data_IF_115631566723
#
_entry.id   IF_115631566723
#
_cell.length_a   1.000
_cell.length_b   1.000
_cell.length_c   1.000
_cell.angle_alpha   90.00
_cell.angle_beta   90.00
_cell.angle_gamma   90.00
#
_symmetry.space_group_name_H-M   'P 1'
#
loop_
_entity.id
_entity.type
_entity.pdbx_description
1 polymer ?
#
# COMPACT_ATOMS: atom_id res chain seq x y z
N UNK A 1 -17.42 3.10 4.78
CA UNK A 1 -17.69 1.53 4.39
C UNK A 1 -16.20 1.55 5.29
N UNK A 2 -16.29 -0.01 5.90
CA UNK A 2 -15.14 -0.39 6.36
C UNK A 2 -14.85 -1.90 5.23
N UNK A 3 -13.51 -1.71 5.11
CA UNK A 3 -13.21 -2.63 4.33
C UNK A 3 -12.89 -4.11 4.97
N UNK A 4 -13.30 -5.09 4.41
CA UNK A 4 -13.10 -6.20 5.34
C UNK A 4 -12.77 -7.31 4.02
N UNK A 5 -12.96 -8.75 4.77
CA UNK A 5 -12.54 -9.48 3.55
C UNK A 5 -13.48 -10.32 2.88
N UNK A 6 -14.52 -9.94 2.87
CA UNK A 6 -15.64 -9.69 2.40
C UNK A 6 -15.36 -9.29 0.64
N UNK A 7 -14.51 -8.47 0.48
CA UNK A 7 -14.49 -7.80 -0.70
C UNK A 7 -13.11 -8.42 -1.64
N UNK A 8 -12.35 -9.74 -0.83
CA UNK A 8 -11.83 -10.17 -1.77
C UNK A 8 -12.30 -11.39 -2.36
N UNK A 9 -11.71 -11.95 -3.62
CA UNK A 9 -12.32 -12.85 -4.55
C UNK A 9 -11.26 -14.07 -4.49
N UNK A 10 -11.90 -15.52 -4.28
CA UNK A 10 -10.46 -16.64 -3.97
C UNK A 10 -9.83 -16.49 -2.72
N UNK A 11 -9.14 -17.34 -3.14
CA UNK A 11 -7.99 -17.90 -1.40
C UNK A 11 -6.74 -16.94 -2.04
N UNK A 12 -6.16 -16.59 -1.01
CA UNK A 12 -4.81 -15.92 -0.84
C UNK A 12 -3.47 -16.64 -0.82
N UNK A 13 -2.38 -16.49 -0.87
CA UNK A 13 -1.37 -17.77 -0.62
C UNK A 13 -1.10 -18.24 0.72
N UNK A 14 -1.40 -17.29 1.32
CA UNK A 14 -0.94 -17.48 2.94
C UNK A 14 -2.16 -18.19 3.33
N UNK A 15 -2.57 -18.05 3.55
CA UNK A 15 -4.48 -19.32 3.37
C UNK A 15 -4.12 -21.26 2.68
N UNK A 16 -3.92 -20.83 1.16
CA UNK A 16 -3.15 -21.60 0.61
C UNK A 16 -1.67 -22.65 1.57
N UNK A 17 -0.79 -21.78 2.16
CA UNK A 17 0.46 -22.06 2.55
C UNK A 17 -0.08 -22.70 3.67
N UNK A 18 -1.10 -21.93 4.68
CA UNK A 18 -1.39 -22.59 6.17
C UNK A 18 -2.78 -24.13 5.77
N UNK A 19 -3.15 -23.75 4.75
CA UNK A 19 -3.96 -25.29 4.47
C UNK A 19 -3.56 -26.56 3.92
N UNK A 20 -1.46 -26.00 3.45
CA UNK A 20 -0.93 -26.90 3.53
C UNK A 20 0.20 -27.68 4.47
N UNK A 21 0.01 -27.08 5.71
CA UNK A 21 0.42 -27.60 7.02
C UNK A 21 1.26 -26.82 7.30
N UNK A 22 1.69 -25.19 6.63
CA UNK A 22 2.55 -24.57 6.53
C UNK A 22 2.39 -23.39 8.11
N UNK A 23 3.40 -23.20 8.94
CA UNK A 23 2.69 -22.77 9.75
C UNK A 23 2.90 -20.95 9.45
N UNK A 24 2.27 -20.17 9.27
CA UNK A 24 2.45 -19.26 8.83
C UNK A 24 2.08 -17.77 9.80
N UNK A 25 2.81 -16.69 10.20
CA UNK A 25 2.65 -15.55 10.44
C UNK A 25 2.98 -14.41 9.71
N UNK A 26 1.89 -13.71 9.70
CA UNK A 26 1.19 -12.27 9.19
C UNK A 26 1.40 -11.28 10.49
N UNK A 27 2.31 -9.80 9.97
CA UNK A 27 2.21 -8.88 10.74
C UNK A 27 2.38 -7.53 10.32
N UNK A 28 0.94 -7.39 10.51
CA UNK A 28 1.30 -6.03 9.84
C UNK A 28 1.44 -4.62 10.56
N UNK A 29 1.80 -3.31 9.71
CA UNK A 29 1.46 -2.26 10.62
C UNK A 29 0.37 -1.63 10.97
N UNK A 30 -0.50 -1.51 10.02
CA UNK A 30 -1.87 -0.78 10.28
C UNK A 30 -2.96 -2.29 10.59
N UNK A 31 -4.05 -2.29 11.02
CA UNK A 31 -5.15 -3.40 11.82
C UNK A 31 -6.24 -3.42 10.48
N UNK A 32 -6.06 -2.31 9.81
CA UNK A 32 -7.16 -2.57 8.29
C UNK A 32 -6.56 -3.35 7.68
N UNK A 33 -5.18 -3.14 7.05
CA UNK A 33 -4.36 -4.25 6.24
C UNK A 33 -4.41 -5.59 6.71
N UNK A 34 -4.24 -5.89 7.95
CA UNK A 34 -4.35 -7.16 8.93
C UNK A 34 -5.46 -8.13 8.76
N UNK A 35 -6.96 -7.13 8.60
CA UNK A 35 -8.16 -7.53 8.45
C UNK A 35 -8.07 -8.75 6.90
N UNK A 36 -7.91 -7.71 5.59
CA UNK A 36 -7.24 -8.18 4.66
C UNK A 36 -6.76 -9.45 4.27
N UNK A 37 -5.56 -8.94 5.11
CA UNK A 37 -4.58 -10.61 5.27
C UNK A 37 -4.86 -11.89 5.70
N UNK A 38 -6.49 -11.80 6.91
CA UNK A 38 -6.51 -12.66 7.48
C UNK A 38 -7.45 -13.48 7.17
N UNK A 39 -8.02 -13.05 5.95
CA UNK A 39 -8.82 -14.19 4.75
C UNK A 39 -7.91 -15.14 4.69
N UNK A 40 -8.75 -16.47 5.34
CA UNK A 40 -8.55 -18.06 5.42
C UNK A 40 -7.64 -18.54 6.32
N UNK A 41 -6.85 -17.54 6.62
CA UNK A 41 -5.75 -17.50 7.96
C UNK A 41 -6.73 -18.10 9.66
N UNK A 42 -6.30 -19.24 9.64
CA UNK A 42 -6.53 -20.07 10.82
C UNK A 42 -5.48 -20.79 12.27
N UNK A 43 -5.97 -19.64 13.12
CA UNK A 43 -5.33 -19.75 14.79
C UNK A 43 -5.24 -21.23 14.88
N UNK A 44 -6.50 -21.75 14.79
CA UNK A 44 -6.02 -23.30 15.22
C UNK A 44 -5.60 -24.40 14.57
N UNK A 45 -5.01 -23.88 13.50
CA UNK A 45 -4.25 -24.41 12.51
C UNK A 45 -2.37 -24.06 12.76
N UNK A 46 -2.35 -22.82 13.79
CA UNK A 46 -1.37 -22.05 14.03
C UNK A 46 -1.04 -21.22 13.18
N UNK A 47 -1.81 -20.68 12.65
CA UNK A 47 -1.19 -19.17 11.65
C UNK A 47 -1.60 -18.25 13.39
N UNK A 48 -0.89 -17.19 12.73
CA UNK A 48 -0.91 -15.89 13.52
C UNK A 48 -0.69 -14.95 12.47
N UNK A 49 -1.45 -13.90 12.99
CA UNK A 49 -2.39 -13.07 12.37
C UNK A 49 -2.53 -11.62 12.94
N UNK A 50 -1.81 -10.62 12.83
CA UNK A 50 -1.92 -9.37 14.04
C UNK A 50 -1.29 -8.24 13.56
N UNK A 51 -2.02 -6.71 14.10
CA UNK A 51 -1.21 -5.82 13.77
C UNK A 51 -0.44 -5.35 14.92
N UNK A 52 0.74 -3.85 14.38
CA UNK A 52 1.51 -3.06 15.46
C UNK A 52 0.36 -2.44 16.27
N UNK A 53 -0.51 -1.68 15.13
CA UNK A 53 -1.72 -0.79 15.52
C UNK A 53 -2.35 -0.84 16.71
N UNK A 54 -3.01 -2.88 17.13
CA UNK A 54 -3.61 -3.18 18.07
C UNK A 54 -2.57 -4.13 18.36
N UNK A 55 -1.76 -4.02 18.33
CA UNK A 55 -1.18 -5.45 19.45
C UNK A 55 -1.72 -5.75 20.69
N UNK A 56 -1.93 -4.72 21.62
CA UNK A 56 -3.41 -4.53 22.62
C UNK A 56 -3.91 -5.42 23.12
N UNK A 57 -5.11 -5.63 21.73
CA UNK A 57 -5.98 -5.95 21.62
C UNK A 57 -6.11 -7.60 21.25
N UNK A 58 -5.02 -7.76 21.11
CA UNK A 58 -4.48 -9.43 20.85
C UNK A 58 -5.16 -11.04 21.49
N UNK A 59 -5.76 -11.48 20.62
CA UNK A 59 -6.62 -12.53 21.28
C UNK A 59 -5.82 -14.31 20.97
N UNK A 60 -5.35 -15.50 21.25
CA UNK A 60 -4.93 -16.51 21.12
C UNK A 60 -6.42 -17.07 19.93
N UNK A 61 -7.83 -16.60 20.21
CA UNK A 61 -9.24 -17.15 19.39
C UNK A 61 -8.90 -16.42 18.07
N UNK A 62 -8.68 -15.03 18.01
CA UNK A 62 -8.41 -14.59 16.41
C UNK A 62 -7.13 -14.46 16.09
N UNK A 63 -6.26 -14.12 16.65
CA UNK A 63 -4.80 -13.78 16.13
C UNK A 63 -3.96 -14.76 16.34
N UNK A 64 -4.08 -15.93 16.96
CA UNK A 64 -2.91 -16.91 17.36
C UNK A 64 -1.82 -16.83 18.45
N UNK A 65 -2.06 -15.53 18.92
CA UNK A 65 -1.07 -14.94 19.71
C UNK A 65 -2.16 -13.90 20.66
N UNK A 66 -1.49 -13.88 21.98
CA UNK A 66 -2.38 -13.36 22.79
C UNK A 66 -1.15 -12.01 24.23
N UNK A 67 -1.64 -11.15 24.77
CA UNK A 67 -0.38 -10.70 25.17
C UNK A 67 0.76 -9.92 24.29
N UNK A 68 0.60 -9.53 23.36
CA UNK A 68 1.90 -9.14 22.19
C UNK A 68 2.95 -8.18 23.25
N UNK A 69 2.28 -7.23 23.60
CA UNK A 69 3.41 -6.31 24.13
C UNK A 69 4.13 -6.47 25.66
N UNK A 70 3.44 -7.75 26.07
CA UNK A 70 3.82 -8.42 27.41
C UNK A 70 5.04 -9.44 26.79
N UNK A 71 4.97 -10.31 25.90
CA UNK A 71 4.95 -11.10 25.26
C UNK A 71 6.56 -10.39 24.04
N UNK A 72 6.35 -9.51 23.38
CA UNK A 72 7.74 -7.95 22.67
C UNK A 72 8.37 -8.06 23.95
N UNK A 73 7.89 -6.96 24.76
CA UNK A 73 8.59 -6.30 25.94
C UNK A 73 8.72 -5.21 25.62
N UNK A 74 8.08 -4.55 24.99
CA UNK A 74 7.17 -2.97 24.85
C UNK A 74 5.72 -2.52 24.54
N UNK A 75 5.29 -1.39 24.48
CA UNK A 75 4.28 -1.31 24.22
C UNK A 75 4.02 -0.95 22.75
N UNK A 76 2.45 -0.87 21.98
CA UNK A 76 2.32 -0.63 21.04
C UNK A 76 2.85 0.77 20.62
N UNK A 77 3.18 1.12 19.54
CA UNK A 77 3.72 2.36 18.95
C UNK A 77 2.42 3.01 18.39
N UNK A 78 2.44 4.45 18.66
CA UNK A 78 1.57 5.60 17.80
C UNK A 78 1.81 5.08 16.50
N UNK A 79 0.36 5.12 15.89
CA UNK A 79 0.12 4.68 14.30
C UNK A 79 0.80 5.60 13.52
N UNK A 80 0.89 6.51 13.95
CA UNK A 80 2.06 7.36 12.56
C UNK A 80 3.04 7.98 13.24
N UNK A 81 3.60 6.90 13.37
CA UNK A 81 5.25 6.71 13.53
C UNK A 81 6.41 5.43 12.70
N UNK A 82 7.49 5.66 12.93
CA UNK A 82 8.53 5.29 12.41
C UNK A 82 8.88 3.90 13.17
N UNK A 83 8.57 3.96 14.09
CA UNK A 83 8.36 2.44 15.39
C UNK A 83 7.59 1.36 15.24
N UNK A 84 5.84 1.69 14.45
CA UNK A 84 5.23 1.46 14.26
C UNK A 84 5.66 -0.01 12.96
N UNK A 85 6.13 0.69 12.45
CA UNK A 85 7.30 -0.52 10.95
C UNK A 85 8.12 -1.42 11.92
N UNK A 86 8.59 -0.78 12.76
CA UNK A 86 9.89 -1.59 13.69
C UNK A 86 9.10 -2.27 14.49
N UNK A 87 8.35 -1.89 15.18
CA UNK A 87 7.38 -2.82 16.25
C UNK A 87 7.40 -4.31 15.27
N UNK A 88 6.19 -4.26 13.90
CA UNK A 88 6.69 -5.90 13.29
C UNK A 88 7.72 -6.59 12.76
N UNK A 89 8.81 -5.76 12.73
CA UNK A 89 10.25 -6.63 12.50
C UNK A 89 10.62 -7.00 13.71
N UNK A 90 10.23 -6.22 14.64
CA UNK A 90 11.05 -6.79 16.36
C UNK A 90 9.83 -8.09 16.61
N UNK A 91 8.59 -8.28 16.02
CA UNK A 91 8.03 -9.36 16.48
C UNK A 91 8.29 -10.27 15.51
N UNK A 92 8.54 -10.40 13.92
CA UNK A 92 9.16 -11.13 13.40
C UNK A 92 10.34 -11.98 13.63
N UNK A 93 11.25 -11.28 14.16
CA UNK A 93 12.49 -11.76 14.92
C UNK A 93 11.81 -12.38 15.69
N UNK A 94 11.29 -12.39 16.74
CA UNK A 94 10.99 -12.92 17.93
C UNK A 94 10.31 -14.06 17.83
N UNK A 95 9.13 -14.17 17.02
CA UNK A 95 8.56 -15.37 16.44
C UNK A 95 9.30 -16.15 15.83
N UNK A 96 10.42 -15.92 14.81
CA UNK A 96 11.10 -16.88 14.01
C UNK A 96 12.10 -17.41 15.31
N UNK A 97 13.25 -16.65 16.13
CA UNK A 97 13.50 -17.05 17.31
C UNK A 97 12.89 -18.09 18.18
N UNK A 98 11.52 -17.81 18.60
CA UNK A 98 10.51 -18.85 19.22
C UNK A 98 10.35 -19.86 18.89
N UNK A 99 10.89 -19.92 16.72
CA UNK A 99 10.43 -21.02 16.06
C UNK A 99 8.50 -21.16 15.67
N UNK A 100 8.21 -20.13 15.71
CA UNK A 100 6.22 -19.85 15.95
C UNK A 100 5.56 -20.50 14.52
N UNK A 101 6.86 -20.09 13.39
CA UNK A 101 6.06 -19.91 11.89
C UNK A 101 7.28 -20.45 11.11
N UNK A 102 7.14 -21.23 9.75
CA UNK A 102 7.95 -21.31 8.71
C UNK A 102 7.67 -19.96 7.56
N UNK A 103 6.39 -19.60 7.27
CA UNK A 103 6.17 -18.62 6.69
C UNK A 103 6.15 -17.52 7.19
N UNK A 104 6.32 -16.43 6.80
CA UNK A 104 6.30 -14.98 7.61
C UNK A 104 6.05 -13.86 6.46
N UNK A 105 4.80 -13.38 6.68
CA UNK A 105 4.92 -12.04 5.96
C UNK A 105 4.72 -10.39 6.86
N UNK A 106 5.46 -10.13 6.66
CA UNK A 106 6.02 -8.34 7.79
C UNK A 106 5.98 -7.87 6.77
N UNK A 107 4.35 -6.54 6.52
CA UNK A 107 3.88 -5.53 5.89
C UNK A 107 4.33 -4.24 7.02
N UNK A 108 5.28 -3.37 6.33
CA UNK A 108 5.47 -2.02 7.09
C UNK A 108 4.63 -0.55 6.59
N UNK A 109 4.39 0.35 7.52
CA UNK A 109 4.02 1.43 6.90
C UNK A 109 4.94 2.68 6.12
N UNK A 110 4.38 2.87 5.23
CA UNK A 110 5.12 3.98 4.64
C UNK A 110 4.93 5.26 5.03
N UNK A 111 4.33 5.40 6.29
CA UNK A 111 4.60 6.90 7.13
C UNK A 111 5.83 7.74 6.82
N UNK A 112 7.06 7.04 7.23
CA UNK A 112 8.63 7.80 6.69
C UNK A 112 8.62 8.04 5.49
N UNK A 113 7.80 6.82 4.13
CA UNK A 113 8.66 8.16 3.25
C UNK A 113 7.47 8.76 2.50
N UNK A 114 6.09 9.15 2.87
CA UNK A 114 5.84 10.19 2.99
C UNK A 114 5.80 11.54 3.46
N UNK A 115 6.78 11.67 4.86
CA UNK A 115 6.96 12.67 5.28
C UNK A 115 9.02 13.04 4.96
N UNK A 116 9.52 12.06 4.56
CA UNK A 116 11.03 12.17 4.84
C UNK A 116 11.73 11.81 3.47
N UNK A 117 12.36 12.63 2.76
CA UNK A 117 13.07 12.20 1.62
C UNK A 117 14.08 11.36 1.60
N UNK A 118 14.52 10.54 0.93
CA UNK A 118 15.31 9.71 0.70
C UNK A 118 16.61 10.64 0.54
N UNK A 119 17.45 10.49 1.82
CA UNK A 119 19.14 11.00 2.07
C UNK A 119 18.34 12.17 3.43
N UNK A 120 17.75 11.70 3.84
CA UNK A 120 17.42 12.72 4.85
C UNK A 120 17.77 12.20 6.39
N UNK A 121 17.65 12.71 7.23
CA UNK A 121 18.54 12.12 8.65
C UNK A 121 17.56 11.10 9.09
N UNK A 122 16.01 11.56 8.95
CA UNK A 122 15.09 10.54 9.60
C UNK A 122 15.07 9.04 8.37
N UNK A 123 14.84 10.06 7.31
CA UNK A 123 14.92 8.56 6.13
C UNK A 123 16.02 7.45 5.84
N UNK A 124 17.57 8.22 6.90
CA UNK A 124 18.64 7.19 6.61
C UNK A 124 18.42 6.05 8.20
N UNK A 125 18.13 7.20 8.96
CA UNK A 125 18.30 6.04 10.23
C UNK A 125 16.82 4.71 10.42
N UNK A 126 15.88 5.50 9.70
CA UNK A 126 14.58 4.25 9.81
C UNK A 126 15.32 3.35 8.88
N UNK A 127 15.68 3.38 7.62
CA UNK A 127 16.75 2.21 6.91
C UNK A 127 17.54 1.80 7.29
N UNK A 128 18.11 1.90 8.18
CA UNK A 128 19.41 1.42 8.79
C UNK A 128 18.91 0.53 9.74
N UNK A 129 17.81 1.02 10.66
CA UNK A 129 16.63 0.06 11.49
C UNK A 129 16.14 -1.48 11.14
N UNK A 130 15.63 -0.75 10.05
CA UNK A 130 14.91 -1.70 8.70
C UNK A 130 16.08 -2.99 8.64
N UNK A 131 17.29 -2.67 8.24
CA UNK A 131 18.56 -3.71 7.93
C UNK A 131 19.34 -4.24 8.86
N UNK A 132 19.26 -3.55 10.06
CA UNK A 132 19.27 -4.31 11.46
C UNK A 132 18.52 -5.72 11.41
N UNK A 133 17.28 -5.18 11.75
CA UNK A 133 16.71 -6.43 11.57
C UNK A 133 16.42 -7.42 10.81
N UNK A 134 16.12 -7.04 9.51
CA UNK A 134 16.80 -7.95 8.51
C UNK A 134 18.03 -8.69 8.51
N UNK A 135 18.68 -8.15 9.08
CA UNK A 135 20.33 -9.00 9.20
C UNK A 135 20.02 -9.82 10.30
N UNK A 136 19.13 -9.45 11.35
CA UNK A 136 18.51 -10.37 12.52
C UNK A 136 17.69 -12.09 12.13
N UNK A 137 17.04 -11.29 11.01
CA UNK A 137 16.50 -12.38 10.32
C UNK A 137 17.47 -13.39 9.93
N UNK A 138 18.16 -13.06 9.31
CA UNK A 138 19.12 -13.36 8.30
C UNK A 138 20.07 -14.97 9.36
N UNK A 139 20.77 -13.95 10.29
CA UNK A 139 21.42 -14.66 11.28
C UNK A 139 20.65 -15.80 12.19
N UNK A 140 19.06 -15.63 12.18
CA UNK A 140 18.15 -16.43 12.99
C UNK A 140 18.11 -17.70 11.57
N UNK A 141 18.48 -17.73 10.48
CA UNK A 141 18.46 -18.62 9.37
C UNK A 141 17.38 -18.56 8.53
N UNK A 142 16.89 -17.25 8.45
CA UNK A 142 15.66 -16.75 7.50
C UNK A 142 16.00 -17.07 6.12
N UNK A 143 15.63 -16.63 4.88
CA UNK A 143 15.50 -16.83 3.42
C UNK A 143 14.83 -15.62 3.70
N UNK A 144 15.19 -14.13 3.52
CA UNK A 144 14.81 -12.62 3.81
C UNK A 144 14.12 -12.14 1.98
N UNK A 145 13.54 -11.43 1.45
CA UNK A 145 13.09 -11.29 0.73
C UNK A 145 12.16 -10.32 0.92
N UNK A 146 12.70 -8.63 0.51
CA UNK A 146 11.89 -7.36 0.04
C UNK A 146 11.62 -6.87 -1.19
N UNK A 147 10.26 -6.41 -0.76
CA UNK A 147 9.54 -5.38 -2.20
C UNK A 147 8.61 -4.53 -1.67
N UNK A 148 8.26 -3.52 -2.37
CA UNK A 148 7.33 -2.62 -2.06
C UNK A 148 5.98 -2.67 -2.76
N UNK A 149 5.16 -2.31 -2.24
CA UNK A 149 3.66 -2.40 -3.05
C UNK A 149 3.54 -1.24 -3.93
N UNK A 150 4.36 0.00 -3.79
CA UNK A 150 4.77 1.32 -4.48
C UNK A 150 5.75 1.87 -4.25
N UNK A 151 6.46 2.64 -5.47
CA UNK A 151 7.28 3.82 -4.96
C UNK A 151 7.17 4.93 -4.58
N UNK A 152 7.40 6.00 -4.05
CA UNK A 152 7.40 7.66 -3.29
C UNK A 152 7.66 8.53 -4.03
N UNK A 153 7.47 9.60 -4.23
CA UNK A 153 7.80 11.04 -4.75
C UNK A 153 7.10 11.68 -4.37
N UNK A 154 7.85 13.83 -5.00
CA UNK A 154 7.81 14.61 -4.56
C UNK A 154 6.32 14.88 -5.53
N UNK A 155 5.20 15.37 -4.68
CA UNK A 155 4.20 15.48 -5.36
C UNK A 155 4.31 17.74 -5.35
N UNK A 156 5.09 18.03 -5.78
CA UNK A 156 5.51 19.71 -5.69
C UNK A 156 5.67 20.21 -6.73
N UNK A 157 5.29 21.38 -7.11
CA UNK A 157 5.75 22.92 -7.86
C UNK A 157 7.11 22.83 -7.91
N UNK A 158 8.08 23.91 -9.14
CA UNK A 158 8.82 24.28 -8.75
C UNK A 158 9.12 25.63 -7.55
N UNK A 159 7.92 26.00 -7.08
CA UNK A 159 7.72 26.94 -6.02
C UNK A 159 7.74 26.15 -4.63
N UNK A 160 7.58 24.79 -4.77
CA UNK A 160 7.62 24.00 -3.40
C UNK A 160 6.40 23.90 -3.03
N UNK A 161 5.44 24.39 -3.62
CA UNK A 161 3.89 24.59 -3.20
C UNK A 161 3.35 22.87 -3.84
N UNK A 162 2.47 22.35 -2.94
CA UNK A 162 1.44 21.48 -3.18
C UNK A 162 0.59 21.10 -4.53
N UNK A 163 1.34 20.54 -5.83
CA UNK A 163 0.46 20.38 -7.11
C UNK A 163 -0.32 19.23 -6.93
N UNK A 164 -1.38 19.84 -6.89
CA UNK A 164 -2.63 19.51 -6.63
C UNK A 164 -3.60 19.61 -7.75
N UNK A 165 -4.68 18.50 -8.53
CA UNK A 165 -5.48 18.96 -9.50
C UNK A 165 -7.09 18.04 -8.63
N UNK A 166 -7.59 19.04 -8.13
CA UNK A 166 -8.93 19.03 -7.44
C UNK A 166 -10.39 18.33 -9.17
N UNK A 167 -10.03 17.15 -9.44
CA UNK A 167 -10.44 16.99 -10.76
C UNK A 167 -12.44 16.87 -10.45
N UNK A 168 -12.67 16.80 -9.19
CA UNK A 168 -14.05 16.12 -9.24
C UNK A 168 -14.65 18.04 -8.89
N UNK A 169 -14.01 19.22 -8.53
CA UNK A 169 -14.56 20.65 -8.94
C UNK A 169 -14.67 20.94 -10.62
N UNK A 170 -13.36 20.93 -10.92
CA UNK A 170 -13.34 21.14 -13.01
C UNK A 170 -14.23 20.39 -13.16
N UNK A 171 -14.71 18.97 -13.01
CA UNK A 171 -15.53 18.64 -14.04
C UNK A 171 -17.02 19.11 -13.19
N UNK A 172 -17.46 19.11 -12.04
CA UNK A 172 -18.74 19.39 -11.98
C UNK A 172 -19.09 20.90 -12.20
N UNK A 173 -17.65 21.64 -12.61
CA UNK A 173 -18.05 22.88 -13.24
C UNK A 173 -18.50 23.29 -14.51
N UNK A 174 -17.80 22.14 -15.04
CA UNK A 174 -17.83 21.71 -16.82
C UNK A 174 -19.16 21.02 -17.08
N UNK A 175 -19.35 20.34 -15.95
CA UNK A 175 -20.29 19.33 -16.12
C UNK A 175 -21.46 19.29 -14.96
N UNK A 176 -22.26 20.17 -14.65
CA UNK A 176 -22.99 20.24 -13.23
C UNK A 176 -24.36 18.63 -13.62
N UNK A 177 -24.62 18.60 -14.30
CA UNK A 177 -25.62 17.24 -14.83
C UNK A 177 -25.54 16.41 -14.91
N UNK A 178 -23.77 16.18 -14.88
CA UNK A 178 -23.21 14.69 -15.17
C UNK A 178 -23.52 13.88 -13.41
N UNK A 179 -23.40 14.64 -12.31
CA UNK A 179 -23.53 14.19 -11.11
C UNK A 179 -22.06 13.44 -11.12
N UNK A 180 -20.91 13.92 -10.68
CA UNK A 180 -19.93 13.52 -11.36
C UNK A 180 -19.25 13.09 -9.42
N UNK A 181 -18.84 11.92 -9.66
CA UNK A 181 -18.36 11.36 -8.14
C UNK A 181 -16.61 10.96 -8.57
N UNK A 182 -15.74 11.39 -7.97
CA UNK A 182 -14.11 11.20 -7.67
C UNK A 182 -13.90 10.42 -6.96
N UNK A 183 -13.39 9.10 -7.06
CA UNK A 183 -13.20 8.43 -6.16
C UNK A 183 -11.41 8.22 -5.72
N UNK A 184 -11.02 8.49 -4.58
CA UNK A 184 -9.28 8.38 -4.62
C UNK A 184 -9.23 7.14 -3.55
N UNK A 185 -8.17 6.46 -4.17
CA UNK A 185 -8.18 4.74 -3.66
C UNK A 185 -7.40 4.91 -2.41
N UNK A 186 -6.39 6.10 -1.94
CA UNK A 186 -6.72 6.03 -0.52
C UNK A 186 -7.51 5.85 0.28
N UNK A 187 -7.29 4.71 1.49
CA UNK A 187 -8.34 4.12 2.17
C UNK A 187 -8.09 4.35 3.71
N UNK A 188 -7.30 5.74 4.16
CA UNK A 188 -6.97 6.02 5.00
C UNK A 188 -7.81 7.68 5.50
N UNK A 189 -8.59 7.92 5.46
CA UNK A 189 -9.60 9.84 5.67
C UNK A 189 -8.69 10.21 6.52
N UNK A 190 -7.85 9.41 7.74
CA UNK A 190 -7.69 10.69 8.78
C UNK A 190 -5.99 10.60 8.35
N UNK A 191 -5.52 10.40 7.96
CA UNK A 191 -4.13 10.39 6.96
C UNK A 191 -4.16 12.20 6.83
N UNK A 192 -3.63 13.21 7.94
CA UNK A 192 -3.49 14.11 7.54
C UNK A 192 -2.68 14.81 6.74
N UNK A 193 -1.09 13.65 6.83
CA UNK A 193 -0.11 14.87 6.22
C UNK A 193 0.13 14.66 4.96
N UNK A 194 -0.66 13.31 3.92
CA UNK A 194 -0.96 14.08 2.23
C UNK A 194 -2.44 14.13 1.85
N UNK A 195 -3.22 14.40 2.88
CA UNK A 195 -4.40 15.04 2.78
C UNK A 195 -5.57 13.79 1.49
N UNK A 196 -5.29 12.79 2.01
CA UNK A 196 -5.66 11.54 0.98
C UNK A 196 -5.70 12.06 -0.18
N UNK A 197 -4.13 12.55 -0.85
CA UNK A 197 -3.96 12.34 -2.01
C UNK A 197 -3.38 11.55 -3.11
N UNK A 198 -3.42 11.27 -3.88
CA UNK A 198 -2.28 10.09 -4.90
C UNK A 198 -2.32 10.55 -6.33
N UNK A 199 -1.82 9.61 -6.88
CA UNK A 199 -1.75 9.98 -8.41
C UNK A 199 -2.58 9.40 -9.44
N UNK A 200 -3.70 8.87 -8.55
CA UNK A 200 -5.05 7.95 -9.37
C UNK A 200 -5.84 8.01 -8.69
N UNK A 201 -7.17 8.21 -9.65
CA UNK A 201 -8.61 8.70 -9.54
C UNK A 201 -8.91 7.53 -10.49
N UNK A 202 -10.91 6.96 -9.67
CA UNK A 202 -12.09 6.36 -10.71
C UNK A 202 -12.92 7.54 -10.47
N UNK A 203 -13.05 8.05 -11.72
CA UNK A 203 -14.56 8.68 -12.10
C UNK A 203 -15.48 8.12 -12.13
N UNK A 204 -16.67 8.28 -11.40
CA UNK A 204 -18.18 7.75 -11.76
C UNK A 204 -18.79 8.55 -12.16
N UNK A 205 -19.77 8.37 -13.33
CA UNK A 205 -20.76 8.98 -13.26
C UNK A 205 -22.19 8.77 -12.87
N UNK A 206 -23.31 9.53 -12.21
CA UNK A 206 -23.67 9.40 -11.06
C UNK A 206 -25.26 9.35 -12.11
N UNK A 207 -25.37 10.18 -13.05
CA UNK A 207 -26.23 10.50 -13.69
C UNK A 207 -26.74 9.43 -15.17
N UNK A 208 -27.11 8.13 -15.20
CA UNK A 208 -27.51 7.01 -16.31
C UNK A 208 -27.67 8.13 -17.65
N UNK A 209 -28.08 9.35 -17.13
CA UNK A 209 -28.91 9.76 -18.66
C UNK A 209 -27.78 10.84 -19.45
N UNK A 210 -26.60 10.94 -18.58
CA UNK A 210 -25.48 11.80 -19.05
C UNK A 210 -24.65 11.04 -20.30
N UNK A 211 -24.01 11.52 -21.58
CA UNK A 211 -23.60 11.01 -22.24
C UNK A 211 -22.10 11.50 -22.95
N UNK A 212 -22.25 12.79 -22.46
CA UNK A 212 -20.86 13.55 -22.46
C UNK A 212 -19.34 12.62 -22.00
N UNK A 213 -19.03 11.19 -21.57
CA UNK A 213 -17.98 10.80 -20.85
C UNK A 213 -16.62 10.94 -21.87
N UNK A 214 -16.84 10.94 -22.80
CA UNK A 214 -15.77 10.70 -23.76
C UNK A 214 -15.15 12.29 -24.15
N UNK A 215 -16.21 13.54 -24.07
CA UNK A 215 -15.62 15.04 -23.94
C UNK A 215 -15.02 15.62 -22.73
N UNK A 216 -15.12 14.21 -21.72
CA UNK A 216 -15.13 14.47 -20.03
C UNK A 216 -13.37 14.13 -20.42
N UNK A 217 -12.79 12.90 -20.93
CA UNK A 217 -11.99 12.42 -21.25
C UNK A 217 -11.13 13.18 -21.43
N UNK A 218 -11.08 13.23 -23.23
CA UNK A 218 -10.94 14.41 -23.72
C UNK A 218 -10.53 15.62 -22.76
N UNK A 219 -11.00 16.19 -22.50
CA UNK A 219 -10.97 17.86 -21.28
C UNK A 219 -9.65 17.13 -20.20
N UNK A 220 -10.05 16.13 -19.93
CA UNK A 220 -8.58 16.01 -18.82
C UNK A 220 -7.33 15.50 -19.13
N UNK A 221 -7.16 14.78 -20.92
CA UNK A 221 -6.18 14.33 -21.34
C UNK A 221 -5.28 16.08 -21.38
N UNK A 222 -6.53 17.55 -21.41
CA UNK A 222 -5.80 18.57 -21.68
C UNK A 222 -5.11 19.34 -20.67
N UNK A 223 -5.32 18.92 -19.26
CA UNK A 223 -5.19 18.78 -18.10
C UNK A 223 -2.95 19.47 -17.90
N UNK A 224 -2.57 20.20 -17.23
CA UNK A 224 -1.50 19.87 -17.18
C UNK A 224 -0.79 18.81 -16.55
N UNK A 225 -1.71 18.69 -15.18
CA UNK A 225 -1.43 17.38 -14.00
C UNK A 225 -1.67 16.04 -14.55
N UNK A 226 -2.31 15.53 -15.42
CA UNK A 226 -2.64 14.71 -16.29
C UNK A 226 -1.79 14.30 -17.35
N UNK A 227 -1.43 12.64 -16.72
CA UNK A 227 -0.55 11.82 -17.57
C UNK A 227 -1.06 10.75 -18.27
N UNK A 228 -1.97 10.35 -17.82
CA UNK A 228 -3.10 8.98 -18.55
C UNK A 228 -4.78 9.70 -18.28
N UNK A 229 -5.53 9.54 -19.01
CA UNK A 229 -6.70 9.25 -18.40
C UNK A 229 -7.71 8.44 -20.00
N UNK A 230 -8.38 7.67 -19.69
CA UNK A 230 -8.92 6.83 -20.49
C UNK A 230 -10.32 6.28 -19.67
N UNK A 231 -11.07 5.33 -20.34
CA UNK A 231 -12.58 4.83 -19.86
C UNK A 231 -11.45 3.80 -18.57
N UNK A 232 -12.94 3.58 -18.28
CA UNK A 232 -12.25 2.09 -17.08
C UNK A 232 -12.32 0.92 -17.41
N UNK A 233 -12.94 0.49 -18.88
CA UNK A 233 -12.57 -0.68 -19.71
C UNK A 233 -10.95 -0.91 -20.29
N UNK A 234 -10.84 0.57 -20.50
CA UNK A 234 -9.15 0.35 -21.07
C UNK A 234 -8.33 0.53 -19.79
N UNK A 235 -8.81 0.59 -19.07
CA UNK A 235 -7.96 0.78 -17.45
C UNK A 235 -7.74 -0.35 -16.95
N UNK A 236 -8.95 -1.14 -17.02
CA UNK A 236 -8.79 -2.64 -16.66
C UNK A 236 -7.92 -3.30 -16.84
N UNK A 237 -7.91 -3.31 -18.80
CA UNK A 237 -7.14 -4.54 -19.43
C UNK A 237 -5.94 -3.40 -19.69
N UNK A 238 -5.44 -2.48 -18.97
CA UNK A 238 -4.11 -2.01 -19.43
C UNK A 238 -3.20 -2.27 -18.22
N UNK A 239 -4.23 -2.28 -17.15
CA UNK A 239 -3.44 -2.48 -15.58
C UNK A 239 -3.50 -3.61 -14.72
N UNK A 240 -4.39 -4.23 -15.65
CA UNK A 240 -4.70 -5.87 -15.05
C UNK A 240 -5.96 -5.64 -14.37
N UNK A 241 -6.64 -4.82 -14.06
CA UNK A 241 -7.91 -4.42 -12.83
C UNK A 241 -9.00 -5.19 -13.30
N UNK A 242 -9.98 -5.59 -11.96
CA UNK A 242 -11.08 -6.02 -12.50
C UNK A 242 -12.76 -4.94 -12.98
N UNK A 243 -12.35 -4.88 -14.64
CA UNK A 243 -13.44 -4.16 -15.12
C UNK A 243 -14.44 -3.82 -14.37
N UNK A 244 -15.12 -4.85 -13.49
CA UNK A 244 -16.50 -4.31 -13.04
C UNK A 244 -16.22 -3.79 -11.60
N UNK A 245 -14.86 -3.50 -11.56
CA UNK A 245 -14.62 -2.28 -10.06
C UNK A 245 -14.20 -1.39 -10.69
N UNK A 246 -13.76 -0.70 -11.84
CA UNK A 246 -13.42 0.35 -12.50
C UNK A 246 -14.42 1.44 -12.77
N UNK A 247 -14.10 2.83 -12.55
CA UNK A 247 -15.44 3.68 -12.84
C UNK A 247 -15.38 3.75 -14.53
N UNK A 248 -16.39 4.89 -14.76
CA UNK A 248 -16.76 4.96 -16.22
C UNK A 248 -15.51 5.43 -16.65
N UNK A 249 -14.53 5.84 -16.21
CA UNK A 249 -13.22 6.37 -16.33
C UNK A 249 -12.52 6.42 -15.29
N UNK A 250 -10.98 6.75 -16.11
CA UNK A 250 -9.42 6.61 -14.66
C UNK A 250 -9.27 8.14 -15.17
N UNK A 251 -8.15 8.88 -14.45
CA UNK A 251 -7.14 9.33 -14.45
C UNK A 251 -6.12 9.44 -13.62
N UNK A 252 -4.58 9.41 -14.40
CA UNK A 252 -3.34 9.48 -13.87
C UNK A 252 -2.77 10.54 -13.58
N UNK A 253 -1.76 10.73 -12.45
CA UNK A 253 -1.23 12.09 -12.31
C UNK A 253 -0.24 11.85 -12.92
N UNK A 254 0.77 13.20 -13.65
CA UNK A 254 2.27 13.13 -13.95
C UNK A 254 3.11 13.28 -12.49
N UNK A 255 4.13 12.33 -12.35
CA UNK A 255 4.92 12.51 -11.76
C UNK A 255 5.32 13.20 -10.65
N UNK A 256 4.97 14.61 -10.81
CA UNK A 256 4.52 15.46 -9.69
C UNK A 256 3.63 15.87 -9.21
N UNK A 257 2.68 15.56 -9.98
CA UNK A 257 1.37 16.24 -9.39
C UNK A 257 0.47 15.10 -8.46
N UNK A 258 -0.69 15.00 -7.97
CA UNK A 258 -1.73 14.71 -7.36
C UNK A 258 -3.22 14.81 -7.69
N UNK A 259 -4.01 14.00 -7.74
CA UNK A 259 -5.56 14.36 -7.86
C UNK A 259 -6.14 14.19 -6.62
N UNK A 260 -7.36 15.25 -6.61
CA UNK A 260 -7.85 15.17 -5.37
C UNK A 260 -9.63 14.46 -5.86
N UNK A 261 -10.22 14.78 -5.27
CA UNK A 261 -11.72 14.83 -5.47
C UNK A 261 -12.30 16.63 -5.38
N UNK A 262 -12.63 17.22 -4.59
CA UNK A 262 -12.41 18.77 -4.39
C UNK A 262 -11.80 18.90 -3.39
N UNK A 263 -11.69 20.13 -3.48
CA UNK A 263 -10.84 20.80 -2.04
C UNK A 263 -11.40 21.27 -1.17
N UNK A 264 -12.55 21.17 -1.29
CA UNK A 264 -13.58 20.66 0.35
C UNK A 264 -13.12 19.34 1.34
N UNK A 265 -12.86 18.51 0.63
CA UNK A 265 -12.52 17.13 0.97
C UNK A 265 -11.03 16.43 1.38
N UNK A 266 -9.80 17.89 0.99
CA UNK A 266 -8.76 17.64 1.30
C UNK A 266 -8.07 18.55 1.87
N UNK A 267 -7.83 18.40 3.10
CA UNK A 267 -6.89 19.56 4.45
C UNK A 267 -5.54 19.33 4.02
N UNK A 268 -5.11 20.25 3.31
CA UNK A 268 -3.33 20.32 3.40
C UNK A 268 -2.91 21.07 4.58
N UNK A 269 -3.59 21.90 5.49
CA UNK A 269 -3.48 22.89 6.66
C UNK A 269 -2.13 22.10 7.63
N UNK A 270 -2.17 21.11 7.47
CA UNK A 270 -1.38 20.15 7.87
C UNK A 270 0.10 19.57 7.77
N UNK A 271 0.31 19.65 6.14
CA UNK A 271 1.44 19.49 5.58
C UNK A 271 2.48 20.67 6.01
N UNK A 272 2.16 22.06 6.92
CA UNK A 272 3.15 22.91 7.15
C UNK A 272 3.89 23.25 5.96
N UNK A 273 5.76 22.97 6.41
CA UNK A 273 6.63 23.34 5.33
C UNK A 273 7.10 21.72 4.98
N UNK A 274 6.39 20.98 5.23
CA UNK A 274 6.31 19.34 4.95
C UNK A 274 6.45 19.70 3.18
N UNK A 275 7.24 19.03 2.37
CA UNK A 275 6.45 18.83 0.97
C UNK A 275 6.17 17.72 0.83
N UNK A 276 4.97 18.14 -0.05
CA UNK A 276 4.19 16.92 -0.62
C UNK A 276 4.96 15.36 -0.89
N UNK A 277 4.26 14.36 -0.07
CA UNK A 277 4.94 13.18 -0.82
C UNK A 277 3.43 12.49 -1.38
N UNK A 278 3.44 11.40 -2.20
CA UNK A 278 2.71 10.54 -1.98
C UNK A 278 3.25 9.35 -3.59
N UNK A 279 1.89 8.82 -3.76
CA UNK A 279 2.35 7.38 -5.04
C UNK A 279 0.90 7.43 -5.41
N UNK A 280 0.83 6.62 -6.79
CA UNK A 280 -0.51 5.84 -7.31
C UNK A 280 0.02 6.19 -9.04
N UNK A 281 1.17 7.00 -9.02
CA UNK A 281 0.79 7.36 -10.60
C UNK A 281 2.51 6.14 -11.27
N UNK A 282 2.16 6.43 -12.24
CA UNK A 282 3.03 5.62 -13.42
C UNK A 282 4.61 5.50 -12.57
N UNK A 283 5.26 6.93 -12.10
CA UNK A 283 6.24 7.14 -12.17
C UNK A 283 6.27 6.26 -10.40
N UNK A 284 5.86 5.62 -10.06
CA UNK A 284 5.71 4.80 -8.57
C UNK A 284 5.70 3.48 -8.78
N UNK A 285 5.98 2.88 -9.91
CA UNK A 285 5.93 1.92 -10.42
C UNK A 285 6.77 0.99 -10.24
N UNK A 286 8.15 1.53 -9.77
CA UNK A 286 9.58 1.39 -9.85
C UNK A 286 9.56 0.94 -8.63
N UNK A 287 9.96 -0.63 -8.14
CA UNK A 287 9.89 -1.19 -6.74
C UNK A 287 11.28 -1.90 -6.69
N UNK A 288 11.36 -1.74 -5.10
CA UNK A 288 13.13 -2.91 -5.23
C UNK A 288 12.22 -4.49 -5.17
N UNK A 289 13.13 -4.73 -5.48
CA UNK A 289 13.01 -6.76 -5.30
C UNK A 289 14.18 -7.09 -4.79
N UNK A 290 14.62 -7.09 -3.54
CA UNK A 290 15.86 -7.83 -3.05
C UNK A 290 15.75 -8.90 -2.63
N UNK A 291 16.67 -10.05 -2.48
CA UNK A 291 16.87 -11.37 -1.77
C UNK A 291 17.78 -11.34 -1.05
N UNK A 292 17.87 -12.44 -0.13
CA UNK A 292 19.54 -12.50 1.14
C UNK A 292 20.12 -13.38 0.41
N UNK A 293 19.58 -13.89 -0.88
CA UNK A 293 20.47 -14.96 -0.96
C UNK A 293 20.53 -14.95 -2.79
N UNK A 294 21.31 -15.22 -3.79
CA UNK A 294 21.33 -14.77 -5.05
C UNK A 294 20.37 -15.68 -5.72
N UNK A 295 19.97 -15.61 -6.74
CA UNK A 295 19.09 -16.19 -7.55
C UNK A 295 19.81 -17.14 -8.38
N UNK A 296 19.59 -18.21 -8.33
CA UNK A 296 20.69 -19.41 -9.46
C UNK A 296 20.37 -19.00 -10.68
N UNK A 297 21.52 -19.05 -11.26
CA UNK A 297 21.68 -18.89 -12.92
C UNK A 297 20.33 -19.82 -13.81
N UNK A 298 19.43 -18.58 -14.38
CA UNK A 298 18.82 -18.89 -15.15
C UNK A 298 17.47 -18.86 -14.91
N UNK A 299 17.26 -18.05 -13.37
CA UNK A 299 15.59 -17.73 -12.98
C UNK A 299 15.31 -16.74 -13.34
N UNK A 300 16.30 -15.81 -13.80
CA UNK A 300 15.99 -14.60 -14.85
C UNK A 300 15.85 -14.96 -16.29
N UNK A 301 14.13 -15.49 -16.32
CA UNK A 301 13.80 -15.70 -17.71
C UNK A 301 13.99 -14.46 -18.74
N UNK A 302 14.70 -14.01 -19.44
CA UNK A 302 15.34 -13.13 -20.10
C UNK A 302 14.19 -12.42 -21.45
N UNK A 303 13.75 -11.46 -20.09
CA UNK A 303 12.70 -10.28 -20.78
C UNK A 303 11.77 -10.24 -20.20
N UNK A 304 11.02 -10.85 -19.21
CA UNK A 304 9.69 -10.13 -18.42
C UNK A 304 10.51 -9.61 -16.83
N UNK A 305 10.05 -8.40 -16.74
CA UNK A 305 10.16 -7.74 -15.43
C UNK A 305 9.41 -8.10 -14.29
N UNK A 306 9.76 -8.49 -13.38
CA UNK A 306 9.70 -9.14 -12.18
C UNK A 306 8.78 -7.81 -11.94
N UNK A 307 7.81 -8.85 -10.75
CA UNK A 307 6.46 -8.02 -10.02
C UNK A 307 6.60 -8.19 -8.66
N UNK A 308 6.30 -7.19 -7.85
CA UNK A 308 5.99 -7.79 -6.67
C UNK A 308 5.58 -8.58 -5.84
N UNK A 309 4.49 -9.36 -6.40
CA UNK A 309 3.50 -10.47 -6.59
C UNK A 309 4.84 -12.09 -6.52
N UNK A 310 5.65 -11.80 -7.28
CA UNK A 310 6.38 -12.86 -7.25
C UNK A 310 7.11 -13.12 -6.53
N UNK A 311 7.64 -12.55 -5.71
CA UNK A 311 8.11 -12.33 -4.91
C UNK A 311 7.98 -13.99 -3.92
N UNK A 312 7.00 -14.14 -3.65
CA UNK A 312 6.37 -15.52 -2.95
C UNK A 312 7.33 -16.55 -3.63
N UNK A 313 7.04 -16.67 -5.33
CA UNK A 313 7.54 -17.54 -5.87
C UNK A 313 9.09 -17.67 -5.86
N UNK A 314 9.71 -16.58 -5.89
CA UNK A 314 11.11 -16.35 -5.77
C UNK A 314 11.89 -17.23 -4.03
N UNK A 315 11.21 -16.39 -3.25
CA UNK A 315 11.03 -16.85 -1.83
C UNK A 315 11.23 -18.33 -1.92
N UNK A 316 10.39 -19.15 -2.24
CA UNK A 316 9.37 -20.56 -1.79
C UNK A 316 10.14 -21.42 -2.65
N UNK A 317 10.27 -21.08 -4.27
CA UNK A 317 11.21 -22.19 -5.16
C UNK A 317 12.76 -21.79 -5.44
N UNK A 318 13.73 -20.85 -5.33
CA UNK A 318 14.69 -20.42 -5.65
C UNK A 318 15.15 -20.49 -4.66
#
# INVERSE_FOLDING_TARGET
>A
MVLDDSTMRGSTILERMGNAGVRVAAVTAKDKLRRIINHGLKPENGAICFSAQNANECTLAEHGIADVEKWLGRPAPEQYSADLSLFVLDAGVKLLAEKRADLFYLTLSDYVQHKHAPGSLEADEFMQAIDTRLGQLEDLGAKVAVTGDHGMSAKAKTDGKPSVLFLGDFLNEKWPDADVRVICPIADPFVKHHGALGGFVRVHIMNDSFKGVKDMIQACRELPEVEVCCSGKEAASRYEMPEDREGDFIAIAKDNAVIGSTKEKHDLSQLGDIKLRSHGGLSEQEIPLIMSEALEDGTIDGGKPWRNFDIFYLVLNK
#
